data_IF_009690815756
#
_entry.id   IF_009690815756
#
_cell.length_a   1.000
_cell.length_b   1.000
_cell.length_c   1.000
_cell.angle_alpha   90.00
_cell.angle_beta   90.00
_cell.angle_gamma   90.00
#
_symmetry.space_group_name_H-M   'P 1'
#
loop_
_entity.id
_entity.type
_entity.pdbx_description
1 polymer ?
#
# COMPACT_ATOMS: atom_id res chain seq x y z
N UNK A 1 28.02 -1.69 -14.65
CA UNK A 1 27.32 -1.77 -13.59
C UNK A 1 27.54 -0.57 -12.80
N UNK A 2 26.07 -0.32 -12.37
CA UNK A 2 25.62 1.05 -11.97
C UNK A 2 25.86 0.70 -10.29
N UNK A 3 26.51 1.58 -9.45
CA UNK A 3 26.75 1.49 -8.03
C UNK A 3 25.02 1.40 -7.27
N UNK A 4 25.04 0.48 -6.66
CA UNK A 4 23.97 0.80 -5.54
C UNK A 4 24.20 1.33 -4.47
N UNK A 5 23.98 2.85 -4.73
CA UNK A 5 23.55 3.63 -3.61
C UNK A 5 22.74 2.93 -2.32
N UNK A 6 23.83 3.34 -1.12
CA UNK A 6 24.01 2.25 0.39
C UNK A 6 22.39 3.05 0.58
N UNK A 7 21.55 2.22 0.63
CA UNK A 7 20.20 2.26 0.86
C UNK A 7 19.98 2.28 2.47
N UNK A 8 20.40 3.78 2.92
CA UNK A 8 20.31 3.99 4.02
C UNK A 8 18.81 3.72 4.94
N UNK A 9 17.70 4.31 3.82
CA UNK A 9 16.79 4.02 4.47
C UNK A 9 15.97 2.35 4.53
N UNK A 10 16.92 1.45 4.05
CA UNK A 10 16.92 0.08 4.39
C UNK A 10 17.42 -0.47 5.66
N UNK A 11 18.92 0.78 6.17
CA UNK A 11 19.41 -0.20 7.24
C UNK A 11 19.11 0.50 8.24
N UNK A 12 18.61 -0.58 9.50
CA UNK A 12 18.15 -0.28 10.75
C UNK A 12 19.15 0.97 11.88
N UNK A 13 20.28 0.73 11.70
CA UNK A 13 21.34 1.42 12.04
C UNK A 13 21.18 2.95 11.58
N UNK A 14 20.66 3.58 10.69
CA UNK A 14 20.36 4.81 9.99
C UNK A 14 19.99 5.51 10.98
N UNK A 15 19.93 6.63 11.07
CA UNK A 15 19.29 7.65 11.98
C UNK A 15 18.03 7.85 11.41
N UNK A 16 17.35 7.84 10.41
CA UNK A 16 16.38 8.30 9.87
C UNK A 16 15.20 6.69 9.98
N UNK A 17 15.62 5.39 10.28
CA UNK A 17 15.18 4.56 10.54
C UNK A 17 14.38 4.42 12.51
N UNK A 18 15.34 5.38 12.92
CA UNK A 18 15.11 5.31 14.16
C UNK A 18 13.94 6.79 14.67
N UNK A 19 13.71 7.58 13.71
CA UNK A 19 12.73 8.64 13.64
C UNK A 19 11.68 7.71 13.22
N UNK A 20 11.56 6.84 12.26
CA UNK A 20 10.10 5.95 11.71
C UNK A 20 10.15 5.31 13.02
N UNK A 21 10.92 5.01 13.97
CA UNK A 21 10.18 3.61 14.94
C UNK A 21 9.65 4.67 15.97
N UNK A 22 10.11 5.79 16.27
CA UNK A 22 9.67 6.98 17.29
C UNK A 22 7.94 7.32 16.38
N UNK A 23 8.20 7.75 15.33
CA UNK A 23 6.92 8.13 14.66
C UNK A 23 5.50 6.90 14.96
N UNK A 24 6.32 5.84 14.35
CA UNK A 24 5.06 4.37 14.51
C UNK A 24 4.42 4.21 15.76
N UNK A 25 5.93 4.33 17.20
CA UNK A 25 5.26 4.52 17.94
C UNK A 25 3.96 5.31 18.74
N UNK A 26 4.31 6.91 18.16
CA UNK A 26 3.00 7.81 18.28
C UNK A 26 2.05 7.60 17.54
N UNK A 27 1.92 6.74 16.35
CA UNK A 27 0.97 6.04 15.84
C UNK A 27 0.05 5.34 16.55
N UNK A 28 0.41 4.39 17.42
CA UNK A 28 0.18 3.29 17.97
C UNK A 28 -0.65 4.22 19.68
N UNK A 29 -0.03 5.09 20.10
CA UNK A 29 -0.80 5.59 20.99
C UNK A 29 -2.20 6.68 20.54
N UNK A 30 -2.42 6.65 19.43
CA UNK A 30 -3.57 7.12 19.19
C UNK A 30 -4.63 6.24 18.96
N UNK A 31 -5.39 6.21 19.54
CA UNK A 31 -6.84 5.14 19.84
C UNK A 31 -7.51 5.69 19.27
N UNK A 32 -7.76 6.62 18.25
CA UNK A 32 -8.85 6.39 17.19
C UNK A 32 -8.46 6.36 15.96
N UNK A 33 -7.58 5.47 15.25
CA UNK A 33 -7.66 4.91 14.32
C UNK A 33 -7.07 3.48 14.34
N UNK A 34 -7.43 2.85 13.76
CA UNK A 34 -6.93 1.50 12.87
C UNK A 34 -5.43 1.50 12.66
N UNK A 35 -3.99 0.91 13.38
CA UNK A 35 -2.82 1.25 12.79
C UNK A 35 -2.34 0.17 11.62
N UNK A 36 -1.90 0.24 10.76
CA UNK A 36 -1.72 -1.14 9.74
C UNK A 36 -0.39 -1.22 9.64
N UNK A 37 0.58 -2.18 10.45
CA UNK A 37 1.60 -2.67 10.52
C UNK A 37 1.82 -2.81 9.26
N UNK A 38 3.55 -2.17 8.85
CA UNK A 38 4.09 -2.35 7.41
C UNK A 38 5.03 -2.77 7.70
N UNK A 39 5.88 -3.13 9.28
CA UNK A 39 7.24 -4.00 9.50
C UNK A 39 7.31 -5.13 8.27
N UNK A 40 6.50 -5.88 7.67
CA UNK A 40 6.19 -6.76 7.04
C UNK A 40 7.29 -6.18 5.75
N UNK A 41 6.76 -4.83 5.24
CA UNK A 41 7.33 -4.29 3.71
C UNK A 41 8.99 -4.55 3.82
N UNK A 42 9.56 -5.56 3.17
CA UNK A 42 11.03 -5.49 3.19
C UNK A 42 11.41 -4.99 2.14
N UNK A 43 12.63 -4.33 1.67
CA UNK A 43 13.71 -4.07 0.11
C UNK A 43 12.53 -4.17 -0.82
N UNK A 44 12.50 -5.73 -1.39
CA UNK A 44 11.81 -6.05 -2.04
C UNK A 44 10.53 -5.61 -2.49
N UNK A 45 9.76 -5.05 -1.69
CA UNK A 45 8.59 -4.43 -1.92
C UNK A 45 8.63 -2.82 -2.48
N UNK A 46 9.55 -2.14 -2.10
CA UNK A 46 9.86 -0.97 -2.67
C UNK A 46 10.59 -0.99 -4.21
N UNK A 47 10.16 0.41 -4.80
CA UNK A 47 10.35 0.59 -6.27
C UNK A 47 12.29 0.48 -5.51
N UNK A 48 13.35 0.79 -6.85
CA UNK A 48 14.80 1.01 -6.84
C UNK A 48 15.12 2.02 -5.87
N UNK A 49 14.27 3.19 -5.92
CA UNK A 49 14.53 4.02 -5.21
C UNK A 49 13.96 3.95 -3.74
N UNK A 50 13.24 3.38 -3.56
CA UNK A 50 13.65 2.74 -1.91
C UNK A 50 11.83 3.28 -1.32
N UNK A 51 11.88 4.31 -1.65
CA UNK A 51 10.65 5.54 -0.81
C UNK A 51 9.50 4.89 -1.05
N UNK A 52 9.30 4.28 -2.29
CA UNK A 52 7.72 4.54 -3.15
C UNK A 52 7.70 2.81 -3.00
N UNK A 53 6.61 2.44 -3.07
CA UNK A 53 6.17 0.62 -3.15
C UNK A 53 6.07 0.21 -4.64
N UNK A 54 6.35 -0.78 -4.50
CA UNK A 54 6.49 -1.84 -6.16
C UNK A 54 4.83 -1.94 -6.13
N UNK A 55 5.13 -3.01 -7.58
CA UNK A 55 3.27 -3.76 -7.62
C UNK A 55 3.48 -4.71 -6.55
N UNK A 56 4.27 -5.08 -5.88
CA UNK A 56 4.50 -6.30 -4.93
C UNK A 56 3.94 -5.72 -3.71
N UNK A 57 4.50 -4.62 -3.19
CA UNK A 57 4.53 -3.86 -1.92
C UNK A 57 2.84 -3.57 -1.73
N UNK A 58 2.51 -2.65 -3.21
CA UNK A 58 1.06 -2.41 -3.63
C UNK A 58 0.49 -3.30 -2.57
N UNK A 59 0.27 -4.59 -3.79
CA UNK A 59 -0.54 -5.44 -3.14
C UNK A 59 -0.88 -5.69 -1.87
N UNK A 60 0.81 -5.96 -1.23
CA UNK A 60 0.79 -6.49 0.34
C UNK A 60 0.07 -5.45 1.30
N UNK A 61 0.34 -4.17 1.20
CA UNK A 61 -0.35 -3.17 1.87
C UNK A 61 -1.53 -2.87 1.61
N UNK A 62 -2.17 -3.21 0.21
CA UNK A 62 -3.91 -3.25 -0.03
C UNK A 62 -4.20 -4.65 1.09
N UNK A 63 -4.03 -5.59 0.96
CA UNK A 63 -4.14 -6.74 1.54
C UNK A 63 -4.47 -6.48 3.13
N UNK A 64 -3.01 -5.46 3.85
CA UNK A 64 -3.54 -5.08 4.85
C UNK A 64 -4.46 -4.37 4.94
N UNK A 65 -4.69 -3.45 4.63
CA UNK A 65 -5.91 -2.40 4.68
C UNK A 65 -7.25 -2.98 4.45
N UNK A 66 -7.61 -3.69 3.73
CA UNK A 66 -8.63 -4.48 3.92
C UNK A 66 -8.88 -5.49 4.49
N UNK A 67 -8.07 -6.12 5.40
CA UNK A 67 -8.12 -6.87 6.59
C UNK A 67 -7.96 -5.84 7.73
N UNK A 68 -7.87 -4.70 7.68
CA UNK A 68 -7.72 -3.83 9.31
C UNK A 68 -9.80 -3.26 8.90
N UNK A 69 -9.59 -2.76 7.32
CA UNK A 69 -11.21 -2.52 7.44
C UNK A 69 -11.99 -3.52 7.74
N UNK A 70 -11.92 -5.22 7.35
CA UNK A 70 -13.06 -6.07 7.44
C UNK A 70 -13.06 -6.63 9.24
N UNK A 71 -11.76 -5.95 9.89
CA UNK A 71 -11.87 -6.41 11.34
C UNK A 71 -12.76 -5.18 11.90
N UNK A 72 -12.82 -4.00 11.33
CA UNK A 72 -13.53 -2.96 12.08
C UNK A 72 -15.13 -3.10 11.49
N UNK A 73 -15.35 -3.59 10.34
CA UNK A 73 -16.83 -3.75 10.07
C UNK A 73 -17.76 -5.09 11.01
N UNK A 74 -16.63 -6.14 11.31
CA UNK A 74 -16.82 -7.40 12.24
C UNK A 74 -17.62 -6.84 13.22
N UNK A 75 -16.17 -5.58 14.51
CA UNK A 75 -16.58 -5.04 15.25
C UNK A 75 -17.82 -4.35 15.41
N UNK A 76 -18.26 -3.94 14.10
CA UNK A 76 -19.42 -2.97 13.84
C UNK A 76 -20.75 -3.43 13.88
N UNK A 77 -21.28 -4.55 13.79
CA UNK A 77 -22.37 -5.08 13.02
C UNK A 77 -23.61 -4.86 14.50
N UNK A 78 -23.93 -3.42 13.46
CA UNK A 78 -25.74 -2.61 13.68
C UNK A 78 -25.62 -2.43 12.43
N UNK A 79 -25.41 -3.54 11.29
CA UNK A 79 -26.33 -2.71 10.10
C UNK A 79 -25.96 -3.65 8.63
N UNK A 80 -26.60 -4.37 7.87
CA UNK A 80 -25.81 -4.91 6.90
C UNK A 80 -26.51 -4.61 5.66
N UNK A 81 -25.52 -3.09 5.15
CA UNK A 81 -25.66 -3.38 3.58
C UNK A 81 -24.56 -2.19 2.91
N UNK A 82 -24.03 -3.09 2.26
CA UNK A 82 -22.96 -2.03 1.44
C UNK A 82 -22.14 -3.20 0.23
N UNK A 83 -23.18 -4.01 -0.22
CA UNK A 83 -22.25 -4.89 -1.78
C UNK A 83 -22.41 -3.69 -2.53
N UNK A 84 -21.42 -2.64 -2.56
CA UNK A 84 -21.33 -1.99 -3.74
C UNK A 84 -20.63 -2.90 -4.95
N UNK A 85 -21.21 -2.98 -6.01
CA UNK A 85 -21.56 -3.65 -7.31
C UNK A 85 -19.77 -2.91 -7.83
N UNK A 86 -18.59 -2.82 -8.35
CA UNK A 86 -17.68 -2.98 -8.68
C UNK A 86 -17.92 -2.69 -10.39
N UNK A 87 -18.00 -1.19 -10.57
CA UNK A 87 -18.12 -0.82 -12.38
C UNK A 87 -17.51 -1.95 -13.47
N UNK A 88 -18.04 -2.89 -14.07
CA UNK A 88 -17.79 -3.28 -15.01
C UNK A 88 -17.52 -2.09 -16.35
N UNK A 89 -16.08 -2.00 -16.59
CA UNK A 89 -15.73 -1.30 -17.57
C UNK A 89 -15.79 -1.85 -18.94
N UNK A 90 -17.25 -1.58 -19.45
CA UNK A 90 -17.50 -1.60 -20.83
C UNK A 90 -16.28 -1.54 -21.66
N UNK A 91 -16.15 -2.24 -22.39
CA UNK A 91 -15.00 -2.31 -23.88
C UNK A 91 -15.61 -1.58 -24.81
N UNK A 92 -14.91 0.10 -24.71
CA UNK A 92 -14.65 0.48 -25.95
C UNK A 92 -14.40 0.25 -27.16
N UNK A 93 -14.90 -0.16 -28.14
CA UNK A 93 -14.14 -0.42 -29.45
C UNK A 93 -13.50 0.19 -30.17
N UNK A 94 -12.15 0.06 -30.47
CA UNK A 94 -11.04 0.57 -31.32
C UNK A 94 -11.82 1.28 -32.78
N UNK A 95 -11.99 2.40 -32.85
CA UNK A 95 -11.75 3.12 -34.83
C UNK A 95 -11.14 2.51 -35.14
N UNK A 96 -11.77 2.11 -36.90
CA UNK A 96 -10.65 1.55 -37.72
C UNK A 96 -10.02 2.67 -38.40
N UNK A 97 -8.68 2.50 -38.29
CA UNK A 97 -8.09 3.07 -39.38
C UNK A 97 -8.51 2.96 -40.74
N UNK A 98 -9.07 4.58 -41.69
CA UNK A 98 -9.38 4.40 -43.20
C UNK A 98 -7.96 4.83 -43.58
N UNK A 99 -7.16 3.64 -44.34
CA UNK A 99 -6.40 4.14 -45.62
C UNK A 99 -6.90 5.26 -46.52
N UNK A 100 -5.92 5.91 -47.12
CA UNK A 100 -6.59 6.81 -48.24
C UNK A 100 -5.42 6.50 -49.35
N UNK A 101 -5.25 5.85 -50.87
CA UNK A 101 -4.76 5.69 -51.31
C UNK A 101 -4.61 6.60 -52.29
#
# INVERSE_FOLDING_TARGET
FVPLFQRHDLEKKHFINKEIAILNGKLEEMESFNVIDGTELRGQHFTRHGMHLNKMGKKLLGRKIVQAIGRTSATSKSDPDLCGEIPTQEQTTSPSVIEVS
#
